data_IF_788944836428
#
_entry.id   IF_788944836428
#
_cell.length_a   1.000
_cell.length_b   1.000
_cell.length_c   1.000
_cell.angle_alpha   90.00
_cell.angle_beta   90.00
_cell.angle_gamma   90.00
#
_symmetry.space_group_name_H-M   'P 1'
#
loop_
_entity.id
_entity.type
_entity.pdbx_description
1 polymer ?
#
# COMPACT_ATOMS: atom_id res chain seq x y z
N UNK A 1 -12.81 -40.55 7.26
CA UNK A 1 -12.46 -39.93 6.26
C UNK A 1 -12.96 -39.37 5.53
N UNK A 2 -13.99 -38.06 5.70
CA UNK A 2 -14.09 -37.44 5.36
C UNK A 2 -14.52 -35.63 5.69
N UNK A 3 -13.15 -35.32 5.92
CA UNK A 3 -13.07 -34.06 6.08
C UNK A 3 -12.70 -32.50 5.31
N UNK A 4 -11.93 -33.00 4.09
CA UNK A 4 -11.64 -32.19 3.17
C UNK A 4 -12.32 -30.96 2.20
N UNK A 5 -13.62 -31.70 2.55
CA UNK A 5 -14.95 -30.93 1.39
C UNK A 5 -15.69 -29.65 1.97
N UNK A 6 -15.96 -30.19 3.54
CA UNK A 6 -16.26 -28.82 3.95
C UNK A 6 -15.50 -27.77 3.80
N UNK A 7 -14.27 -28.05 4.49
CA UNK A 7 -13.34 -27.01 4.29
C UNK A 7 -13.25 -26.18 3.82
N UNK A 8 -13.27 -26.56 2.10
CA UNK A 8 -12.86 -25.64 1.09
C UNK A 8 -14.10 -25.03 0.30
N UNK A 9 -15.59 -25.49 0.97
CA UNK A 9 -16.90 -24.80 0.48
C UNK A 9 -16.87 -23.60 1.66
N UNK A 10 -16.56 -23.78 2.75
CA UNK A 10 -16.09 -22.50 3.83
C UNK A 10 -15.52 -21.62 3.55
N UNK A 11 -14.30 -21.66 2.62
CA UNK A 11 -12.95 -21.47 2.46
C UNK A 11 -13.90 -19.83 1.05
N UNK A 12 -14.41 -20.69 0.44
CA UNK A 12 -14.96 -20.43 -0.91
C UNK A 12 -16.01 -19.12 -0.74
N UNK A 13 -17.00 -19.73 0.52
CA UNK A 13 -18.00 -18.80 1.04
C UNK A 13 -17.43 -17.62 1.81
N UNK A 14 -16.40 -17.55 2.07
CA UNK A 14 -15.68 -16.31 2.85
C UNK A 14 -15.03 -15.57 1.95
N UNK A 15 -14.74 -15.76 0.99
CA UNK A 15 -14.42 -14.71 -0.33
C UNK A 15 -15.47 -14.44 -1.00
N UNK A 16 -16.58 -15.39 -1.16
CA UNK A 16 -17.73 -14.74 -1.85
C UNK A 16 -18.55 -13.63 -0.97
N UNK A 17 -18.53 -14.03 0.40
CA UNK A 17 -18.79 -12.57 1.30
C UNK A 17 -17.83 -11.43 1.35
N UNK A 18 -16.31 -11.59 1.67
CA UNK A 18 -15.66 -10.47 0.74
C UNK A 18 -16.01 -9.89 -0.06
N UNK A 19 -15.87 -10.37 -1.42
CA UNK A 19 -15.95 -9.97 -2.70
C UNK A 19 -18.23 -8.86 -2.83
N UNK A 20 -18.72 -9.87 -1.67
CA UNK A 20 -19.93 -8.49 -1.96
C UNK A 20 -19.71 -7.78 -0.91
N UNK A 21 -19.49 -8.18 0.41
CA UNK A 21 -19.67 -6.70 1.10
C UNK A 21 -18.53 -5.77 1.27
N UNK A 22 -16.96 -5.92 1.21
CA UNK A 22 -15.87 -4.93 0.62
C UNK A 22 -16.38 -3.73 0.02
N UNK A 23 -16.47 -4.10 -1.10
CA UNK A 23 -16.57 -2.67 -2.11
C UNK A 23 -17.72 -1.75 -2.40
N UNK A 24 -16.95 -0.69 -2.22
CA UNK A 24 -17.90 0.93 -1.65
C UNK A 24 -18.61 1.09 -0.26
N UNK A 25 -17.66 0.81 0.92
CA UNK A 25 -17.60 0.74 1.27
C UNK A 25 -16.97 2.22 2.12
N UNK A 26 -17.37 2.71 3.40
CA UNK A 26 -17.05 4.36 3.60
C UNK A 26 -15.92 3.27 5.10
N UNK A 27 -15.21 4.00 5.40
CA UNK A 27 -13.42 3.73 6.33
C UNK A 27 -14.31 3.14 7.15
N UNK A 28 -15.07 3.63 8.16
CA UNK A 28 -15.39 2.69 9.31
C UNK A 28 -15.87 1.49 9.11
N UNK A 29 -17.26 1.48 8.23
CA UNK A 29 -17.84 0.25 7.73
C UNK A 29 -16.82 -1.07 7.02
N UNK A 30 -15.61 -0.68 6.42
CA UNK A 30 -14.51 -1.49 5.34
C UNK A 30 -13.61 -1.65 7.19
N UNK A 31 -13.19 -1.11 7.48
CA UNK A 31 -12.70 -1.60 9.04
C UNK A 31 -13.42 -2.46 9.69
N UNK A 32 -14.28 -2.08 9.56
CA UNK A 32 -15.56 -3.43 10.61
C UNK A 32 -15.26 -4.61 9.63
N UNK A 33 -16.14 -4.40 8.43
CA UNK A 33 -16.23 -5.69 7.40
C UNK A 33 -14.89 -6.60 7.52
N UNK A 34 -13.69 -6.06 7.14
CA UNK A 34 -12.76 -6.65 7.35
C UNK A 34 -11.97 -7.37 8.18
N UNK A 35 -12.18 -6.74 9.74
CA UNK A 35 -12.01 -7.02 10.64
C UNK A 35 -12.79 -7.94 10.95
N UNK A 36 -14.30 -8.35 10.28
CA UNK A 36 -15.77 -9.32 10.72
C UNK A 36 -14.60 -10.83 10.10
N UNK A 37 -14.11 -10.21 9.12
CA UNK A 37 -13.81 -11.41 7.82
C UNK A 37 -12.44 -12.07 8.59
N UNK A 38 -11.55 -11.01 8.68
CA UNK A 38 -10.39 -12.29 9.43
C UNK A 38 -10.23 -12.55 10.34
N UNK A 39 -11.54 -12.33 11.59
CA UNK A 39 -11.51 -12.59 13.09
C UNK A 39 -12.72 -14.13 12.79
N UNK A 40 -13.21 -14.20 11.67
CA UNK A 40 -13.51 -15.54 11.21
C UNK A 40 -12.19 -16.34 11.21
N UNK A 41 -11.25 -16.34 10.67
CA UNK A 41 -9.72 -16.78 10.85
C UNK A 41 -9.13 -16.99 11.94
N UNK A 42 -9.67 -16.58 13.34
CA UNK A 42 -9.04 -16.48 14.44
C UNK A 42 -8.01 -15.07 14.25
N UNK A 43 -8.40 -14.24 13.73
CA UNK A 43 -7.09 -13.19 13.80
C UNK A 43 -8.11 -12.06 14.43
N UNK A 44 -7.47 -11.73 15.38
CA UNK A 44 -7.99 -10.81 16.44
C UNK A 44 -7.38 -9.37 15.92
N UNK A 45 -6.77 -8.64 14.96
CA UNK A 45 -6.53 -7.45 15.04
C UNK A 45 -5.55 -7.95 13.17
N UNK A 46 -6.34 -6.37 12.22
CA UNK A 46 -5.35 -6.35 11.16
C UNK A 46 -4.70 -5.20 11.08
N UNK A 47 -4.01 -4.66 10.18
CA UNK A 47 -3.67 -3.25 9.86
C UNK A 47 -3.58 -3.50 8.59
N UNK A 48 -4.42 -2.75 7.91
CA UNK A 48 -3.51 -2.58 6.14
C UNK A 48 -3.37 -1.10 5.86
N UNK A 49 -1.96 -1.17 5.83
CA UNK A 49 -1.19 -0.15 5.72
C UNK A 49 -0.96 0.76 4.15
N UNK A 50 -1.10 1.42 3.51
CA UNK A 50 -0.60 1.79 1.87
C UNK A 50 0.18 2.97 2.52
N UNK A 51 1.42 3.07 1.58
CA UNK A 51 2.49 3.91 1.37
C UNK A 51 2.50 4.77 -0.11
N UNK A 52 2.11 5.67 -0.37
CA UNK A 52 2.65 6.37 -1.65
C UNK A 52 3.46 6.64 -1.42
N UNK A 53 4.74 6.47 -1.97
CA UNK A 53 5.86 6.49 -1.61
C UNK A 53 6.85 7.54 -2.97
N UNK A 54 5.88 9.17 -2.92
CA UNK A 54 6.32 10.17 -3.50
C UNK A 54 7.67 10.91 -3.49
N UNK A 55 8.79 10.74 -4.63
CA UNK A 55 9.93 10.92 -4.63
C UNK A 55 10.41 12.20 -4.06
N UNK A 56 9.08 13.34 -4.01
CA UNK A 56 9.02 14.84 -3.76
C UNK A 56 8.50 14.75 -2.02
N UNK A 57 9.06 14.20 -0.73
CA UNK A 57 9.15 14.27 0.11
C UNK A 57 7.33 14.40 1.18
N UNK A 58 6.75 13.89 0.59
CA UNK A 58 5.45 13.86 0.91
C UNK A 58 4.33 12.53 0.90
N UNK A 59 5.33 11.43 1.41
CA UNK A 59 4.42 10.19 1.25
C UNK A 59 3.32 10.19 2.02
N UNK A 60 2.46 9.69 1.49
CA UNK A 60 0.94 9.77 2.26
C UNK A 60 1.26 8.10 2.78
N UNK A 61 1.19 7.94 4.01
CA UNK A 61 0.26 7.27 4.56
C UNK A 61 -1.11 6.95 5.03
N UNK A 62 -1.73 5.93 4.32
CA UNK A 62 -2.81 5.28 4.92
C UNK A 62 -2.89 4.01 5.82
N UNK A 63 -3.74 4.20 6.86
CA UNK A 63 -4.22 3.14 7.79
C UNK A 63 -5.23 2.68 7.69
N UNK A 64 -5.75 1.98 8.02
CA UNK A 64 -7.10 1.69 7.97
C UNK A 64 -6.86 0.23 9.00
N UNK A 65 -7.44 -0.10 9.83
CA UNK A 65 -6.95 -0.70 10.93
C UNK A 65 -8.24 -0.95 12.37
N UNK A 66 -8.05 -2.16 12.94
CA UNK A 66 -9.06 -2.27 14.30
C UNK A 66 -7.92 -2.24 15.80
N UNK A 67 -6.94 -2.21 14.89
CA UNK A 67 -5.48 -1.77 16.30
C UNK A 67 -6.06 -1.16 17.35
N UNK A 68 -5.68 -0.99 18.95
CA UNK A 68 -6.04 -0.28 19.85
C UNK A 68 -5.61 1.33 19.29
N UNK A 69 -6.50 2.26 19.30
CA UNK A 69 -6.62 3.85 18.95
C UNK A 69 -5.47 4.35 19.33
N UNK A 70 -5.07 4.19 20.96
CA UNK A 70 -3.63 4.96 21.08
C UNK A 70 -2.13 4.20 20.29
N UNK A 71 -2.36 2.95 20.22
CA UNK A 71 -1.42 2.95 19.57
C UNK A 71 -1.23 3.50 17.87
N UNK A 72 -2.27 3.19 17.35
CA UNK A 72 -2.39 3.69 15.96
C UNK A 72 -1.78 4.93 15.85
N UNK A 73 -2.79 6.15 16.99
CA UNK A 73 -1.86 7.28 17.30
C UNK A 73 -0.48 7.63 17.22
N UNK A 74 0.03 6.80 18.54
CA UNK A 74 1.43 7.08 18.78
C UNK A 74 1.77 6.45 17.38
N UNK A 75 1.88 5.67 16.33
CA UNK A 75 2.59 4.87 15.50
C UNK A 75 2.39 6.09 14.47
N UNK A 76 0.92 6.39 14.21
CA UNK A 76 0.90 7.92 13.10
C UNK A 76 2.29 8.99 13.19
N UNK A 77 1.87 9.49 14.65
CA UNK A 77 2.67 10.57 15.31
C UNK A 77 3.87 10.52 15.23
N UNK A 78 4.27 9.20 15.92
CA UNK A 78 5.99 9.19 15.49
C UNK A 78 6.66 8.53 14.43
N UNK A 79 5.82 8.84 13.04
CA UNK A 79 6.38 8.09 11.66
C UNK A 79 7.20 6.75 11.63
N UNK A 80 6.40 5.68 13.27
CA UNK A 80 7.41 4.46 13.26
C UNK A 80 7.62 3.59 12.20
N UNK A 81 6.15 3.69 10.95
CA UNK A 81 6.31 2.69 9.85
C UNK A 81 7.84 3.63 9.04
N UNK A 82 8.73 4.18 9.47
CA UNK A 82 9.98 4.10 8.81
C UNK A 82 10.93 3.62 9.23
N UNK A 83 10.83 2.92 10.57
CA UNK A 83 11.75 2.06 11.52
C UNK A 83 11.33 0.73 11.51
N UNK A 84 10.04 0.37 11.27
CA UNK A 84 9.55 -0.64 11.66
C UNK A 84 10.17 -1.87 11.08
N UNK A 85 10.62 -2.95 11.32
CA UNK A 85 11.25 -3.81 10.50
C UNK A 85 10.30 -4.75 9.70
N UNK A 86 9.50 -5.13 10.14
CA UNK A 86 8.24 -5.72 9.42
C UNK A 86 7.61 -4.75 8.19
N UNK A 87 7.65 -3.38 8.22
CA UNK A 87 7.12 -2.61 6.95
C UNK A 87 8.66 -2.16 6.28
N UNK A 88 10.12 -2.26 6.20
CA UNK A 88 11.09 -2.43 5.89
C UNK A 88 11.35 -3.69 5.33
N UNK A 89 10.70 -4.79 5.95
CA UNK A 89 10.89 -6.00 4.95
C UNK A 89 9.73 -6.27 4.14
N UNK A 90 8.81 -6.24 4.09
CA UNK A 90 7.68 -5.83 3.40
C UNK A 90 7.59 -4.84 2.11
N UNK A 91 8.50 -4.04 2.42
CA UNK A 91 9.08 -3.32 1.09
C UNK A 91 9.88 -4.06 0.40
N UNK A 92 10.73 -4.87 0.69
CA UNK A 92 11.63 -6.29 -0.40
C UNK A 92 11.02 -7.42 -0.55
N UNK A 93 9.98 -7.66 -0.29
CA UNK A 93 9.27 -9.02 -0.29
C UNK A 93 8.25 -9.29 -1.13
N UNK A 94 7.85 -9.67 -2.26
CA UNK A 94 6.13 -10.05 -2.69
C UNK A 94 5.45 -11.34 -1.71
N UNK A 95 6.41 -12.20 -0.97
CA UNK A 95 5.95 -13.69 -0.41
C UNK A 95 5.06 -12.61 0.89
N UNK A 96 4.31 -13.41 1.13
CA UNK A 96 3.67 -13.11 2.99
C UNK A 96 4.34 -14.22 3.74
N UNK A 97 4.76 -13.71 4.56
CA UNK A 97 5.68 -14.01 6.24
C UNK A 97 4.91 -13.66 7.58
N UNK A 98 5.51 -14.85 8.37
CA UNK A 98 4.89 -14.41 9.81
C UNK A 98 6.59 -13.31 10.16
N UNK A 99 5.94 -12.52 11.32
CA UNK A 99 7.15 -11.68 12.14
C UNK A 99 8.01 -12.35 12.45
N UNK A 100 7.53 -13.63 13.23
CA UNK A 100 8.56 -14.32 13.68
C UNK A 100 9.94 -15.28 12.78
N UNK A 101 9.84 -15.03 11.42
CA UNK A 101 10.64 -15.55 9.85
C UNK A 101 11.87 -13.97 10.20
N UNK A 102 11.41 -12.88 10.37
CA UNK A 102 12.00 -11.21 10.01
C UNK A 102 12.81 -11.40 11.35
N UNK A 103 11.93 -11.24 12.27
CA UNK A 103 12.89 -10.54 13.69
C UNK A 103 14.00 -10.99 14.02
N UNK A 104 15.07 -11.00 14.22
CA UNK A 104 15.79 -11.45 14.65
C UNK A 104 16.58 -10.74 16.09
N UNK A 105 17.30 -11.08 17.04
CA UNK A 105 17.81 -10.72 18.30
C UNK A 105 19.01 -9.74 17.65
N UNK A 106 19.05 -8.39 17.66
CA UNK A 106 19.66 -7.27 16.83
C UNK A 106 19.17 -6.43 15.99
N UNK A 107 17.94 -6.76 15.34
CA UNK A 107 17.19 -6.25 14.38
C UNK A 107 17.23 -4.72 15.19
N UNK A 108 17.26 -3.37 14.11
CA UNK A 108 16.97 -2.09 14.32
C UNK A 108 15.58 -2.02 14.29
N UNK A 109 15.00 -1.51 14.97
CA UNK A 109 13.55 -1.08 14.94
C UNK A 109 12.32 -1.64 16.22
N UNK A 110 13.04 -2.67 16.93
CA UNK A 110 12.48 -3.46 17.40
C UNK A 110 11.91 -3.09 19.03
N UNK A 111 12.28 -1.90 18.76
CA UNK A 111 11.18 -1.53 19.79
C UNK A 111 10.18 -0.86 19.64
N UNK A 112 9.93 -0.74 18.26
CA UNK A 112 8.24 -1.31 17.69
C UNK A 112 7.21 -2.28 17.89
N UNK A 113 8.09 -3.13 17.63
CA UNK A 113 6.99 -4.40 17.84
C UNK A 113 7.20 -4.38 19.50
N UNK A 114 8.03 -4.27 20.01
CA UNK A 114 8.23 -4.42 21.90
C UNK A 114 6.99 -3.07 22.66
N UNK A 115 6.79 -2.35 21.58
CA UNK A 115 5.81 -0.83 21.71
C UNK A 115 4.47 -1.40 21.37
N UNK A 116 4.30 -2.15 20.11
CA UNK A 116 3.06 -2.92 20.26
C UNK A 116 2.36 -4.31 20.98
N UNK A 117 3.46 -5.22 21.46
CA UNK A 117 3.36 -6.13 22.22
C UNK A 117 2.47 -5.37 23.27
N UNK A 118 2.36 -4.38 24.02
CA UNK A 118 1.92 -3.61 25.25
C UNK A 118 0.65 -3.66 25.20
N UNK A 119 0.32 -3.39 23.63
CA UNK A 119 -1.06 -3.46 22.90
C UNK A 119 -1.72 -4.33 23.02
N UNK A 120 -0.96 -5.53 23.41
CA UNK A 120 -1.54 -6.83 22.54
C UNK A 120 -0.93 -7.70 21.04
N UNK A 121 -0.07 -6.70 20.84
CA UNK A 121 -0.06 -7.02 19.09
C UNK A 121 1.76 -7.77 19.47
N UNK A 122 1.30 -9.32 19.06
CA UNK A 122 2.76 -9.75 19.61
C UNK A 122 3.04 -10.81 18.41
N UNK A 123 2.15 -11.68 17.73
CA UNK A 123 2.02 -12.12 16.68
C UNK A 123 2.09 -11.61 15.52
N UNK A 124 2.28 -11.99 14.06
CA UNK A 124 1.72 -11.99 13.06
C UNK A 124 1.94 -12.20 11.63
N UNK A 125 1.45 -11.68 11.23
CA UNK A 125 1.73 -12.34 9.52
C UNK A 125 1.15 -11.37 8.83
N UNK A 126 1.81 -11.34 7.48
CA UNK A 126 2.07 -9.98 6.47
C UNK A 126 1.76 -10.92 5.15
N UNK A 127 1.04 -9.90 4.39
CA UNK A 127 0.64 -10.08 3.14
C UNK A 127 1.21 -8.91 2.54
N UNK A 128 2.18 -8.62 1.17
CA UNK A 128 2.61 -7.55 0.68
C UNK A 128 1.71 -7.38 -0.30
N UNK A 129 1.44 -6.42 -0.57
CA UNK A 129 0.30 -6.12 -1.92
C UNK A 129 0.80 -5.35 -2.66
N UNK A 130 1.99 -4.89 -3.55
CA UNK A 130 2.41 -4.38 -4.20
C UNK A 130 1.98 -4.04 -5.65
N UNK A 131 2.10 -2.77 -5.91
CA UNK A 131 1.38 -1.80 -6.83
C UNK A 131 2.22 -1.70 -7.88
N UNK A 132 2.30 -2.06 -9.65
CA UNK A 132 2.84 -1.47 -10.38
C UNK A 132 2.83 0.69 -10.31
N UNK A 133 4.69 0.77 -9.89
CA UNK A 133 4.57 2.52 -9.79
C UNK A 133 5.40 1.69 -8.12
N UNK A 134 5.86 3.32 -7.50
CA UNK A 134 6.04 2.99 -6.11
C UNK A 134 5.48 3.39 -4.73
N UNK A 135 4.23 2.56 -5.05
CA UNK A 135 3.30 2.64 -4.22
C UNK A 135 3.31 0.78 -3.65
N UNK A 136 3.00 1.21 -2.45
CA UNK A 136 2.63 0.00 -1.45
C UNK A 136 1.33 -0.53 -0.75
N UNK A 137 0.90 -1.81 -1.19
CA UNK A 137 0.13 -2.19 -0.11
C UNK A 137 0.74 -2.91 0.60
N UNK A 138 0.34 -3.38 2.48
CA UNK A 138 0.58 -4.69 2.78
C UNK A 138 -0.91 -4.67 4.01
N UNK A 139 -1.20 -5.89 4.02
CA UNK A 139 -2.07 -6.39 5.31
C UNK A 139 -1.37 -7.10 6.31
N UNK A 140 -1.61 -6.72 7.51
CA UNK A 140 -0.68 -6.83 8.59
C UNK A 140 -1.90 -7.52 9.18
N UNK A 141 -1.73 -8.81 9.80
CA UNK A 141 -2.85 -9.88 10.62
C UNK A 141 -1.84 -10.14 12.21
N UNK A 142 -2.56 -10.03 13.10
CA UNK A 142 -1.97 -10.38 14.01
C UNK A 142 -3.27 -10.79 15.50
N UNK A 143 -2.51 -11.50 16.52
CA UNK A 143 -3.48 -12.09 17.01
C UNK A 143 -2.52 -11.72 19.03
N UNK A 144 -4.25 -11.49 19.56
CA UNK A 144 -3.53 -10.52 21.04
C UNK A 144 -2.64 -11.54 22.31
N UNK A 145 -2.59 -13.19 21.70
CA UNK A 145 -1.20 -13.92 22.58
C UNK A 145 -0.54 -14.73 22.14
N UNK A 146 -0.05 -15.94 22.65
CA UNK A 146 0.64 -16.79 21.68
C UNK A 146 -0.56 -17.91 21.47
N UNK A 147 -0.59 -17.73 20.59
CA UNK A 147 -2.12 -18.42 19.68
C UNK A 147 -1.34 -19.55 18.90
N UNK A 148 -1.41 -20.79 19.24
CA UNK A 148 -1.82 -22.28 18.20
C UNK A 148 -2.04 -21.98 17.50
N UNK A 149 -3.53 -21.53 17.33
CA UNK A 149 -4.84 -21.15 16.95
C UNK A 149 -4.88 -20.10 15.09
N UNK A 150 -4.08 -19.12 15.74
CA UNK A 150 -3.62 -18.08 14.97
C UNK A 150 -2.46 -18.89 14.27
N UNK A 151 -1.48 -19.15 14.59
CA UNK A 151 -0.87 -19.72 13.06
C UNK A 151 -1.33 -20.80 12.62
N UNK A 152 -2.09 -22.14 13.12
CA UNK A 152 -2.09 -23.30 12.34
C UNK A 152 -3.57 -22.37 11.51
N UNK A 153 -4.38 -21.54 11.98
CA UNK A 153 -5.44 -20.91 10.76
C UNK A 153 -4.87 -20.42 10.22
N UNK A 154 -3.81 -19.75 10.03
CA UNK A 154 -3.19 -18.94 8.84
C UNK A 154 -2.62 -19.38 7.69
N UNK A 155 -2.32 -20.70 8.38
CA UNK A 155 -1.43 -21.46 7.53
C UNK A 155 -2.27 -22.50 6.79
N UNK A 156 -3.48 -22.47 7.51
CA UNK A 156 -4.47 -24.03 6.79
C UNK A 156 -5.27 -22.62 5.79
N UNK A 157 -5.30 -21.27 6.14
CA UNK A 157 -5.86 -20.54 5.28
C UNK A 157 -5.67 -19.28 4.36
N UNK A 158 -4.05 -19.59 4.05
CA UNK A 158 -3.02 -18.87 3.27
C UNK A 158 -3.63 -18.27 2.26
N UNK A 159 -4.35 -18.56 1.19
CA UNK A 159 -4.90 -18.26 0.21
C UNK A 159 -6.17 -17.52 0.83
N UNK A 160 -7.29 -17.77 1.00
CA UNK A 160 -7.82 -17.26 1.34
C UNK A 160 -7.80 -15.62 1.89
N UNK A 161 -6.99 -15.35 3.15
CA UNK A 161 -6.23 -14.85 3.42
C UNK A 161 -5.50 -13.76 2.42
N UNK A 162 -5.14 -14.72 1.56
CA UNK A 162 -4.46 -13.67 0.50
C UNK A 162 -5.63 -12.72 -0.33
N UNK A 163 -6.46 -13.62 -0.73
CA UNK A 163 -8.12 -13.18 -1.79
C UNK A 163 -8.51 -12.11 -0.93
N UNK A 164 -8.82 -12.16 0.56
CA UNK A 164 -9.15 -10.92 1.18
C UNK A 164 -8.18 -10.15 1.00
N UNK A 165 -6.97 -10.10 1.81
CA UNK A 165 -6.12 -8.56 2.02
C UNK A 165 -6.09 -8.15 0.19
N UNK A 166 -6.61 -8.71 -0.98
CA UNK A 166 -6.48 -8.17 -2.52
C UNK A 166 -7.83 -7.49 -2.68
N UNK A 167 -8.80 -8.24 -2.36
CA UNK A 167 -9.92 -7.58 -2.36
C UNK A 167 -9.85 -6.11 -1.38
N UNK A 168 -9.33 -6.10 0.20
CA UNK A 168 -9.21 -5.21 0.46
C UNK A 168 -8.73 -4.34 0.09
N UNK A 169 -7.31 -4.37 -0.47
CA UNK A 169 -6.45 -3.69 -1.28
C UNK A 169 -6.95 -2.80 -2.68
N UNK A 170 -7.99 -3.38 -3.15
CA UNK A 170 -8.40 -3.12 -4.30
C UNK A 170 -9.79 -2.29 -3.85
N UNK A 171 -10.40 -2.22 -2.93
CA UNK A 171 -11.75 -1.53 -2.33
C UNK A 171 -11.70 -0.54 -1.20
N UNK A 172 -9.95 -0.46 -1.07
CA UNK A 172 -10.08 0.53 -0.02
C UNK A 172 -10.34 1.99 0.44
N UNK A 173 -10.80 2.43 0.99
CA UNK A 173 -11.34 3.89 1.36
C UNK A 173 -10.24 4.90 0.69
N UNK A 174 -10.61 5.44 -0.70
CA UNK A 174 -9.80 6.40 -1.00
C UNK A 174 -10.09 7.69 -0.09
N UNK A 175 -9.26 8.87 -0.05
CA UNK A 175 -9.45 10.02 0.65
C UNK A 175 -9.86 10.88 -0.43
N UNK A 176 -11.14 11.48 -0.40
CA UNK A 176 -11.97 11.86 -1.07
C UNK A 176 -11.70 13.67 -1.65
N UNK A 177 -10.30 13.63 -1.52
CA UNK A 177 -9.24 14.55 -2.21
C UNK A 177 -8.49 14.56 -3.21
N UNK A 178 -9.19 13.51 -4.05
CA UNK A 178 -7.94 13.10 -5.00
C UNK A 178 -9.40 12.51 -6.59
N UNK A 179 -9.89 12.89 -6.62
CA UNK A 179 -10.62 13.16 -8.11
C UNK A 179 -10.25 14.09 -8.96
N UNK A 180 -9.43 15.23 -8.58
CA UNK A 180 -8.67 16.11 -10.14
C UNK A 180 -7.83 15.04 -9.92
N UNK A 181 -7.58 13.48 -10.88
CA UNK A 181 -6.64 13.17 -11.34
C UNK A 181 -5.68 13.99 -12.38
N UNK A 182 -4.65 14.35 -11.85
CA UNK A 182 -3.89 15.46 -12.80
C UNK A 182 -3.74 14.23 -14.00
N UNK A 183 -4.90 15.01 -15.21
CA UNK A 183 -4.22 14.31 -17.00
C UNK A 183 -3.60 15.34 -17.36
N UNK A 184 -2.85 14.70 -17.92
CA UNK A 184 -1.85 15.57 -18.71
C UNK A 184 -2.41 15.77 -20.51
N UNK A 185 -2.50 17.06 -21.23
CA UNK A 185 -2.98 17.04 -22.23
C UNK A 185 -2.01 15.86 -23.09
N UNK A 186 -2.41 15.39 -24.43
CA UNK A 186 -1.64 14.86 -25.36
C UNK A 186 0.18 15.27 -25.73
N UNK A 187 -0.39 16.81 -25.60
CA UNK A 187 1.03 17.30 -26.26
C UNK A 187 2.11 17.56 -25.14
N UNK A 188 1.10 17.49 -23.89
CA UNK A 188 2.00 17.51 -22.58
C UNK A 188 2.57 16.26 -22.46
N UNK A 189 1.85 15.23 -22.22
CA UNK A 189 2.18 13.79 -22.30
C UNK A 189 3.89 13.40 -23.60
N UNK A 190 3.52 13.63 -24.43
CA UNK A 190 4.36 13.58 -25.40
C UNK A 190 5.50 14.34 -25.35
N UNK A 191 5.80 15.62 -24.71
CA UNK A 191 7.19 16.20 -24.21
C UNK A 191 7.63 15.62 -23.38
N UNK A 192 6.96 15.14 -22.11
CA UNK A 192 7.75 14.54 -20.71
C UNK A 192 7.82 12.77 -21.44
N UNK A 193 7.23 12.73 -22.28
CA UNK A 193 8.37 11.43 -22.87
C UNK A 193 9.58 11.24 -23.70
N UNK A 194 9.42 12.81 -23.92
CA UNK A 194 10.57 13.06 -25.32
C UNK A 194 12.10 13.24 -24.25
N UNK A 195 11.15 14.09 -22.92
CA UNK A 195 12.23 14.43 -22.33
C UNK A 195 12.44 13.46 -21.02
N UNK A 196 12.42 12.26 -20.94
CA UNK A 196 12.32 10.90 -20.33
C UNK A 196 13.35 10.13 -20.97
N UNK A 197 13.06 10.33 -22.15
CA UNK A 197 14.20 9.71 -22.95
C UNK A 197 15.77 10.58 -23.40
N UNK A 198 16.12 11.44 -22.32
CA UNK A 198 17.17 12.33 -22.69
C UNK A 198 17.62 13.41 -23.67
N UNK A 199 15.99 13.55 -24.28
CA UNK A 199 16.30 14.35 -25.44
C UNK A 199 16.43 15.96 -25.10
N UNK A 200 17.27 16.73 -25.63
CA UNK A 200 16.96 18.21 -25.45
C UNK A 200 16.18 18.87 -25.89
N UNK A 201 15.94 20.11 -25.48
CA UNK A 201 14.64 21.28 -26.07
C UNK A 201 14.96 21.17 -27.38
N UNK A 202 15.96 21.68 -27.96
CA UNK A 202 16.54 21.56 -29.36
C UNK A 202 15.47 20.49 -30.16
N UNK A 203 15.94 19.14 -29.91
CA UNK A 203 15.64 17.63 -30.28
C UNK A 203 14.27 17.81 -30.08
N UNK A 204 13.54 17.91 -29.12
CA UNK A 204 12.39 17.72 -28.68
C UNK A 204 11.52 18.35 -29.66
N UNK A 205 11.77 19.87 -29.83
CA UNK A 205 11.28 21.36 -31.12
C UNK A 205 11.11 20.26 -32.22
N UNK A 206 12.35 19.89 -32.53
CA UNK A 206 12.40 18.81 -34.10
C UNK A 206 11.70 17.53 -34.20
N UNK A 207 11.25 17.67 -33.27
CA UNK A 207 10.58 15.66 -33.03
C UNK A 207 8.87 16.19 -33.13
N UNK A 208 8.75 17.31 -31.98
CA UNK A 208 7.20 17.81 -31.91
C UNK A 208 6.64 18.92 -33.04
N UNK A 209 7.62 19.18 -33.83
CA UNK A 209 7.80 20.27 -34.70
C UNK A 209 7.40 21.28 -34.45
N UNK A 210 7.81 21.95 -33.35
CA UNK A 210 7.81 23.45 -32.50
C UNK A 210 8.40 24.15 -32.06
N UNK A 211 8.91 25.29 -32.07
CA UNK A 211 9.92 26.12 -31.62
C UNK A 211 10.44 25.57 -30.25
N UNK A 212 11.93 25.89 -30.20
CA UNK A 212 12.63 25.34 -28.94
C UNK A 212 12.19 26.56 -27.48
N UNK A 213 11.34 27.61 -27.99
CA UNK A 213 10.86 28.37 -26.58
C UNK A 213 9.56 28.06 -26.39
N UNK A 214 8.40 27.47 -27.28
CA UNK A 214 7.58 26.60 -27.08
C UNK A 214 7.81 25.22 -26.30
N UNK A 215 9.00 24.53 -26.51
CA UNK A 215 9.47 23.37 -25.69
C UNK A 215 9.58 23.85 -24.25
N UNK A 216 10.28 25.11 -23.79
CA UNK A 216 10.38 25.78 -22.80
C UNK A 216 9.35 26.17 -22.48
N UNK A 217 8.16 26.38 -23.01
CA UNK A 217 7.07 26.75 -22.13
C UNK A 217 6.60 25.48 -21.68
N UNK A 218 6.41 23.97 -22.37
CA UNK A 218 5.93 23.09 -21.76
C UNK A 218 6.66 22.99 -20.79
N UNK A 219 7.88 23.35 -20.80
CA UNK A 219 8.94 22.91 -18.82
C UNK A 219 8.24 23.46 -18.23
N UNK A 220 8.36 24.88 -18.65
CA UNK A 220 7.94 25.63 -17.48
C UNK A 220 5.99 25.00 -16.91
N UNK A 221 5.10 25.22 -17.86
CA UNK A 221 3.69 24.44 -17.39
C UNK A 221 3.50 23.53 -16.91
N UNK A 222 4.58 22.38 -17.31
CA UNK A 222 4.39 21.19 -16.35
C UNK A 222 5.33 20.94 -14.88
N UNK A 223 6.28 22.02 -14.89
CA UNK A 223 7.03 22.35 -13.32
C UNK A 223 5.68 22.53 -12.68
N UNK A 224 4.99 24.08 -12.95
CA UNK A 224 3.80 24.34 -12.34
C UNK A 224 3.07 23.57 -12.29
N UNK A 225 2.21 22.34 -13.20
CA UNK A 225 0.86 21.71 -13.07
C UNK A 225 1.81 20.55 -12.06
N UNK A 226 2.79 20.00 -12.00
CA UNK A 226 2.53 19.34 -11.20
C UNK A 226 3.76 19.85 -9.82
N UNK A 227 3.34 20.74 -9.89
CA UNK A 227 3.80 21.39 -8.49
C UNK A 227 5.58 21.22 -7.93
N UNK A 228 6.16 21.23 -9.25
CA UNK A 228 7.69 21.06 -8.87
C UNK A 228 8.82 22.36 -8.75
N UNK A 229 10.01 22.04 -8.33
CA UNK A 229 10.92 23.55 -8.62
C UNK A 229 11.92 23.42 -10.03
N UNK A 230 12.02 22.11 -10.74
CA UNK A 230 12.32 22.20 -11.73
C UNK A 230 11.45 21.51 -12.82
N UNK A 231 12.16 21.02 -14.08
CA UNK A 231 11.48 20.27 -14.88
C UNK A 231 11.82 18.66 -14.94
N UNK A 232 13.08 18.23 -14.57
CA UNK A 232 13.79 17.16 -14.00
C UNK A 232 12.98 16.48 -13.14
N UNK A 233 12.60 17.40 -11.77
CA UNK A 233 11.60 16.77 -10.55
C UNK A 233 9.94 16.33 -11.53
N UNK A 234 9.61 17.29 -12.18
CA UNK A 234 8.66 17.02 -13.07
C UNK A 234 8.24 16.02 -13.42
N UNK A 235 9.62 15.86 -14.25
CA UNK A 235 9.23 14.51 -15.38
C UNK A 235 9.53 13.13 -14.04
N UNK A 236 10.57 13.22 -13.42
CA UNK A 236 10.18 12.17 -12.55
C UNK A 236 8.72 11.64 -11.67
N UNK A 237 8.37 12.99 -11.52
CA UNK A 237 7.08 13.13 -11.06
C UNK A 237 6.00 12.32 -11.50
N UNK A 238 6.37 12.56 -13.01
CA UNK A 238 5.02 12.06 -14.15
C UNK A 238 5.67 10.91 -14.58
N UNK A 239 6.67 10.37 -14.38
CA UNK A 239 6.90 8.51 -14.48
C UNK A 239 6.30 8.47 -12.88
N UNK A 240 6.84 8.95 -11.99
CA UNK A 240 5.82 7.74 -10.93
C UNK A 240 4.56 7.85 -11.00
N UNK A 241 4.02 8.97 -11.39
CA UNK A 241 2.51 9.07 -11.25
C UNK A 241 2.19 8.14 -12.54
N UNK A 242 2.85 7.15 -13.43
CA UNK A 242 2.41 6.54 -14.58
C UNK A 242 1.97 7.83 -15.66
N UNK A 243 2.01 8.81 -16.25
CA UNK A 243 1.32 9.76 -16.63
C UNK A 243 2.35 9.56 -17.81
N UNK A 244 3.53 8.84 -18.17
CA UNK A 244 4.07 9.03 -19.56
C UNK A 244 4.96 7.75 -19.36
#
# INVERSE_FOLDING_TARGET
MHKPLQHGSQMLDLLIEAEQRIPGTGEADYIDTVGQLFGKLHVDYFAYLHLDLTPLGSSRVSIFSNYPAEWLATYREKSLYKKDPIIIHTANTSAPFFWSDVLRPRHSGLEVIGQAARYGIKHGFTVPLHEPGRTFGSMHLAAKADNNEFIQSVEANRLVIKGISELAHHNRPTPSAQSDALRLTPRENEFLRWLSMGKTYREIGLIMNITERTVKFYARQMTEKLECVNVKQAMMKAMYLNLV
#
